data_IF_457037549962
#
_entry.id   IF_457037549962
#
_cell.length_a   1.000
_cell.length_b   1.000
_cell.length_c   1.000
_cell.angle_alpha   90.00
_cell.angle_beta   90.00
_cell.angle_gamma   90.00
#
_symmetry.space_group_name_H-M   'P 1'
#
loop_
_entity.id
_entity.type
_entity.pdbx_description
1 polymer ?
#
# COMPACT_ATOMS: atom_id res chain seq x y z
N UNK A 1 -15.06 6.00 13.38
CA UNK A 1 -14.80 5.93 12.14
C UNK A 1 -14.12 5.71 11.61
N UNK A 2 -13.49 4.96 11.01
CA UNK A 2 -12.27 5.30 10.36
C UNK A 2 -12.57 4.94 8.80
N UNK A 3 -12.24 6.21 7.97
CA UNK A 3 -12.51 6.61 6.56
C UNK A 3 -11.84 5.26 5.84
N UNK A 4 -12.72 4.58 5.11
CA UNK A 4 -13.03 4.02 4.35
C UNK A 4 -12.98 3.93 2.83
N UNK A 5 -12.37 3.55 1.51
CA UNK A 5 -12.18 3.53 0.07
C UNK A 5 -12.53 2.13 -0.41
N UNK A 6 -13.18 2.17 -1.65
CA UNK A 6 -13.16 1.00 -2.17
C UNK A 6 -12.47 1.09 -3.64
N UNK A 7 -11.16 0.51 -4.28
CA UNK A 7 -10.64 1.22 -5.42
C UNK A 7 -11.44 0.47 -6.34
N UNK A 8 -11.16 0.48 -7.68
CA UNK A 8 -12.09 0.57 -9.33
C UNK A 8 -11.76 -1.01 -9.15
N UNK A 9 -10.88 -1.93 -8.82
CA UNK A 9 -10.72 -3.02 -8.16
C UNK A 9 -11.19 -4.14 -7.35
N UNK A 10 -11.98 -3.11 -6.53
CA UNK A 10 -13.14 -3.80 -5.62
C UNK A 10 -12.18 -4.15 -4.23
N UNK A 11 -11.21 -3.47 -3.93
CA UNK A 11 -10.15 -3.56 -2.56
C UNK A 11 -11.09 -2.60 -2.06
N UNK A 12 -10.97 -3.05 -0.19
CA UNK A 12 -11.50 -1.99 0.46
C UNK A 12 -9.83 -1.52 0.90
N UNK A 13 -9.83 -0.36 1.05
CA UNK A 13 -8.96 0.51 1.42
C UNK A 13 -9.27 1.50 2.67
N UNK A 14 -8.72 0.96 4.02
CA UNK A 14 -9.10 1.44 5.13
C UNK A 14 -8.20 2.73 5.67
N UNK A 15 -8.29 3.32 6.32
CA UNK A 15 -7.27 4.71 7.03
C UNK A 15 -6.98 3.53 8.36
N UNK A 16 -5.33 3.76 8.17
CA UNK A 16 -4.49 2.86 9.34
C UNK A 16 -3.87 1.32 8.75
N UNK A 17 -4.50 1.44 7.51
CA UNK A 17 -3.89 -0.28 6.90
C UNK A 17 -2.70 -0.35 6.36
N UNK A 18 -2.08 -1.14 6.44
CA UNK A 18 -0.62 -1.90 6.00
C UNK A 18 -0.77 -2.30 4.52
N UNK A 19 -0.04 -1.51 3.73
CA UNK A 19 0.22 -2.00 1.94
C UNK A 19 1.42 -2.40 1.96
N UNK A 20 2.03 -3.18 1.49
CA UNK A 20 3.67 -3.84 1.19
C UNK A 20 3.73 -3.65 -0.31
N UNK A 21 4.99 -2.99 -0.70
CA UNK A 21 5.34 -2.86 -1.80
C UNK A 21 5.16 -4.79 -2.63
N UNK A 22 5.46 -4.68 -3.94
CA UNK A 22 5.45 -6.10 -4.93
C UNK A 22 6.67 -6.54 -4.29
N UNK A 23 6.51 -8.07 -3.69
CA UNK A 23 7.90 -8.76 -3.29
C UNK A 23 8.59 -8.65 -4.43
N UNK A 24 8.27 -8.68 -5.83
CA UNK A 24 9.34 -8.49 -6.65
C UNK A 24 10.97 -8.03 -6.06
N UNK A 25 10.58 -6.37 -5.53
CA UNK A 25 11.71 -5.26 -5.26
C UNK A 25 12.43 -5.82 -4.43
N UNK A 26 13.58 -5.26 -4.71
CA UNK A 26 15.22 -5.34 -3.84
C UNK A 26 14.89 -4.78 -2.56
N UNK A 27 13.78 -3.35 -2.67
CA UNK A 27 14.04 -3.06 -1.56
C UNK A 27 11.90 -2.81 -1.35
N UNK A 28 11.13 -3.78 -0.66
CA UNK A 28 10.30 -4.01 0.09
C UNK A 28 9.49 -3.12 0.89
N UNK A 29 8.72 -1.51 0.87
CA UNK A 29 8.32 -0.88 1.43
C UNK A 29 6.99 -1.59 2.20
N UNK A 30 6.98 -1.18 3.90
CA UNK A 30 5.52 -1.08 4.90
C UNK A 30 4.61 0.50 4.55
N UNK A 31 3.59 0.66 4.27
CA UNK A 31 3.35 1.96 4.22
C UNK A 31 1.67 1.41 5.14
N UNK A 32 2.01 2.78 5.85
CA UNK A 32 0.21 2.32 6.14
C UNK A 32 -0.30 3.80 5.39
N UNK A 33 -2.42 3.64 5.24
CA UNK A 33 -2.74 4.74 5.23
C UNK A 33 -3.00 5.38 6.42
N UNK A 34 -2.71 6.96 5.84
CA UNK A 34 -3.09 8.00 7.14
C UNK A 34 -4.31 8.46 6.24
N UNK A 35 -4.47 8.87 5.13
CA UNK A 35 -5.69 9.85 4.70
C UNK A 35 -6.04 9.61 3.30
N UNK A 36 -7.10 10.13 2.83
CA UNK A 36 -6.96 10.35 1.35
C UNK A 36 -7.27 11.85 0.62
N UNK A 37 -6.97 12.17 -0.26
CA UNK A 37 -7.02 13.36 -0.85
C UNK A 37 -7.58 13.14 -2.46
N UNK A 38 -7.99 14.31 -2.84
CA UNK A 38 -8.07 14.68 -4.00
C UNK A 38 -7.22 14.98 -4.84
N UNK A 39 -6.76 14.20 -6.32
CA UNK A 39 -5.51 14.44 -6.52
C UNK A 39 -6.05 14.97 -7.85
N UNK A 40 -7.53 15.62 -8.19
CA UNK A 40 -7.87 16.05 -9.29
C UNK A 40 -7.98 15.15 -10.37
N UNK A 41 -7.33 15.15 -11.78
CA UNK A 41 -7.50 14.41 -12.49
C UNK A 41 -6.67 13.08 -12.62
N UNK A 42 -6.03 12.79 -11.76
CA UNK A 42 -5.78 11.84 -11.31
C UNK A 42 -6.63 10.59 -10.38
N UNK A 43 -7.77 11.32 -9.91
CA UNK A 43 -8.92 10.68 -9.01
C UNK A 43 -8.47 10.69 -7.48
N UNK A 44 -8.68 9.91 -6.53
CA UNK A 44 -8.52 9.84 -5.47
C UNK A 44 -6.98 9.44 -5.35
N UNK A 45 -6.30 10.12 -4.48
CA UNK A 45 -4.88 9.45 -3.78
C UNK A 45 -4.85 9.08 -1.90
N UNK A 46 -4.39 8.04 -1.38
CA UNK A 46 -3.67 7.68 0.11
C UNK A 46 -2.82 8.51 0.08
N UNK A 47 -2.52 8.54 1.12
CA UNK A 47 -1.72 9.70 1.55
C UNK A 47 -0.75 8.52 2.67
N UNK A 48 -0.05 7.68 3.04
CA UNK A 48 0.75 7.03 3.12
C UNK A 48 2.30 7.02 4.25
N UNK A 49 2.19 6.62 5.25
CA UNK A 49 3.58 6.67 5.99
C UNK A 49 4.57 5.63 5.37
N UNK A 50 5.78 5.69 4.95
CA UNK A 50 6.50 4.70 4.92
C UNK A 50 6.93 4.42 6.25
N UNK A 51 6.82 3.24 7.00
CA UNK A 51 6.97 2.52 8.20
C UNK A 51 8.11 1.64 8.43
N UNK A 52 8.47 1.35 7.04
CA UNK A 52 9.33 0.07 7.23
C UNK A 52 9.82 -0.06 5.93
N UNK A 53 10.92 -0.35 5.52
CA UNK A 53 11.45 -0.65 3.78
C UNK A 53 12.56 -1.53 4.50
N UNK A 54 12.70 -2.47 4.28
CA UNK A 54 13.33 -3.84 4.53
C UNK A 54 14.01 -3.99 2.21
N UNK A 55 15.34 -4.06 3.05
CA UNK A 55 16.46 -4.83 1.57
C UNK A 55 16.47 -6.23 1.42
N UNK A 56 16.01 -6.97 0.35
CA UNK A 56 15.66 -8.37 0.19
C UNK A 56 16.89 -8.58 0.06
N UNK A 57 18.12 -8.34 -0.52
CA UNK A 57 20.10 -8.72 -0.61
C UNK A 57 20.09 -8.27 0.39
N UNK A 58 20.26 -7.67 1.46
CA UNK A 58 21.22 -7.15 2.50
C UNK A 58 20.60 -7.39 4.15
N UNK A 59 19.00 -7.63 3.72
CA UNK A 59 18.23 -7.51 4.93
C UNK A 59 18.39 -6.65 5.89
N UNK A 60 18.83 -5.34 5.44
CA UNK A 60 18.93 -4.17 6.07
C UNK A 60 17.26 -3.55 6.71
N UNK A 61 16.86 -3.09 7.80
CA UNK A 61 15.62 -3.03 7.31
C UNK A 61 15.63 -1.14 8.50
N UNK A 62 15.25 -0.42 7.33
CA UNK A 62 15.10 1.31 7.74
C UNK A 62 13.46 1.48 8.31
N UNK A 63 13.17 2.55 9.15
CA UNK A 63 12.25 3.03 9.15
C UNK A 63 12.27 4.58 8.93
N UNK A 64 11.99 4.51 7.49
CA UNK A 64 12.18 6.14 7.16
C UNK A 64 11.00 6.97 7.83
N UNK A 65 10.05 6.88 8.18
CA UNK A 65 9.18 7.85 8.18
C UNK A 65 8.29 8.71 7.64
N UNK A 66 8.84 8.40 6.29
CA UNK A 66 8.57 9.50 4.99
C UNK A 66 6.84 9.60 4.70
N UNK A 67 6.31 10.59 4.21
CA UNK A 67 4.80 10.53 3.86
C UNK A 67 4.90 10.39 2.06
N UNK A 68 4.04 9.89 1.70
CA UNK A 68 3.91 9.61 0.19
C UNK A 68 2.69 9.52 0.20
N UNK A 69 2.20 10.23 -1.51
CA UNK A 69 0.84 10.16 -1.91
C UNK A 69 0.70 9.33 -3.18
N UNK A 70 -0.47 8.10 -3.30
CA UNK A 70 0.04 7.05 -3.46
C UNK A 70 -1.95 7.03 -4.46
N UNK A 71 -1.50 6.86 -6.03
CA UNK A 71 -3.56 6.68 -6.78
C UNK A 71 -4.06 5.20 -5.89
N UNK A 72 -5.12 5.87 -5.36
CA UNK A 72 -5.60 4.47 -4.47
C UNK A 72 -6.03 3.35 -5.55
N UNK A 73 -5.71 3.71 -6.36
CA UNK A 73 -6.32 2.12 -7.59
C UNK A 73 -4.92 1.19 -7.68
N UNK A 74 -3.55 2.12 -7.53
CA UNK A 74 -2.38 1.14 -7.27
C UNK A 74 -2.67 0.04 -6.21
N UNK A 75 -2.91 0.36 -5.21
CA UNK A 75 -3.17 -0.31 -3.93
C UNK A 75 -3.92 -1.23 -4.27
N UNK A 76 -3.61 -2.12 -5.23
CA UNK A 76 -4.45 -3.42 -5.58
C UNK A 76 -3.56 -4.65 -6.01
N UNK A 77 -4.30 -6.10 -5.69
CA UNK A 77 -3.44 -6.97 -5.52
C UNK A 77 -3.50 -7.61 -7.15
N UNK A 78 -2.90 -7.17 -8.28
CA UNK A 78 -2.60 -7.83 -9.35
C UNK A 78 -2.60 -9.35 -9.82
N UNK A 79 -2.60 -10.16 -10.38
CA UNK A 79 -1.87 -11.32 -10.54
C UNK A 79 -0.94 -11.16 -11.48
N UNK A 80 -0.28 -9.97 -12.14
CA UNK A 80 0.70 -9.79 -12.65
C UNK A 80 1.92 -8.70 -11.75
N UNK A 81 0.92 -8.94 -10.47
CA UNK A 81 2.64 -8.10 -9.77
C UNK A 81 2.96 -7.38 -8.81
N UNK A 82 2.71 -6.03 -9.76
CA UNK A 82 2.94 -4.66 -9.66
C UNK A 82 2.64 -3.74 -8.58
N UNK A 83 1.79 -3.98 -8.21
CA UNK A 83 0.93 -3.59 -7.10
C UNK A 83 1.16 -3.74 -5.33
N UNK A 84 0.09 -3.24 -4.88
CA UNK A 84 0.87 -2.89 -3.49
C UNK A 84 -0.01 -4.00 -2.92
N UNK A 85 -0.11 -5.07 -1.75
CA UNK A 85 -0.69 -6.01 -1.05
C UNK A 85 -0.84 -5.56 0.46
N UNK A 86 -1.95 -5.54 1.11
CA UNK A 86 -2.45 -5.67 2.28
C UNK A 86 -1.23 -6.71 3.44
N UNK A 87 -0.96 -6.00 4.80
CA UNK A 87 -0.28 -6.78 5.70
C UNK A 87 -1.08 -7.91 6.52
N UNK A 88 -1.44 -9.19 5.65
CA UNK A 88 -2.45 -9.91 6.03
C UNK A 88 -3.84 -9.70 5.88
N UNK A 89 -4.74 -9.96 5.12
CA UNK A 89 -5.57 -10.80 5.31
C UNK A 89 -5.60 -12.06 4.76
N UNK A 90 -5.52 -13.79 5.41
CA UNK A 90 -5.33 -15.03 4.88
C UNK A 90 -5.56 -15.10 3.45
N UNK A 91 -4.87 -16.11 2.70
CA UNK A 91 -5.41 -17.02 1.55
C UNK A 91 -6.68 -17.18 1.83
N UNK A 92 -7.77 -16.69 1.53
CA UNK A 92 -9.21 -16.82 0.90
C UNK A 92 -9.19 -18.17 -0.18
N UNK A 93 -8.83 -19.28 0.58
CA UNK A 93 -9.02 -20.38 0.21
C UNK A 93 -9.31 -20.96 -1.78
N UNK A 94 -8.78 -22.12 -2.00
CA UNK A 94 -9.35 -22.79 -2.99
C UNK A 94 -8.30 -23.74 -3.73
#
# INVERSE_FOLDING_TARGET
MSAMMTNRHGDEIRIGQIWLDDPRRTVIRSLRVDDFTDAGSLGTAAVCTVVQARNTETGDITRPGRVVSINVDSLHATAGGNGYRPENGTDLHG
#
